data_IF_020776827932
#
_entry.id   IF_020776827932
#
_cell.length_a   1.000
_cell.length_b   1.000
_cell.length_c   1.000
_cell.angle_alpha   90.00
_cell.angle_beta   90.00
_cell.angle_gamma   90.00
#
_symmetry.space_group_name_H-M   'P 1'
#
loop_
_entity.id
_entity.type
_entity.pdbx_description
1 polymer ?
#
# COMPACT_ATOMS: atom_id res chain seq x y z
N UNK A 1 -11.55 37.67 25.95
CA UNK A 1 -11.17 36.37 24.97
C UNK A 1 -10.22 35.68 26.12
N UNK A 2 -10.43 34.38 26.58
CA UNK A 2 -9.53 34.04 27.79
C UNK A 2 -9.02 33.55 26.76
N UNK A 3 -7.22 33.44 26.51
CA UNK A 3 -6.40 33.13 26.13
C UNK A 3 -6.19 31.47 25.86
N UNK A 4 -6.67 31.09 27.25
CA UNK A 4 -6.54 29.65 27.82
C UNK A 4 -7.38 28.95 27.01
N UNK A 5 -8.55 29.20 26.64
CA UNK A 5 -9.73 28.49 25.60
C UNK A 5 -8.92 28.30 24.01
N UNK A 6 -8.46 29.12 23.95
CA UNK A 6 -7.53 29.19 22.41
C UNK A 6 -6.43 28.42 22.73
N UNK A 7 -5.94 27.84 23.09
CA UNK A 7 -4.86 27.04 23.15
C UNK A 7 -5.55 25.66 23.66
N UNK A 8 -6.13 25.68 24.73
CA UNK A 8 -7.17 24.18 25.01
C UNK A 8 -7.94 23.91 23.70
N UNK A 9 -8.19 24.64 22.95
CA UNK A 9 -9.28 24.08 21.76
C UNK A 9 -7.55 23.47 20.48
N UNK A 10 -6.98 24.52 20.22
CA UNK A 10 -6.38 23.85 19.53
C UNK A 10 -4.81 22.36 19.89
N UNK A 11 -4.98 22.23 21.23
CA UNK A 11 -4.83 21.28 21.64
C UNK A 11 -5.47 19.85 21.55
N UNK A 12 -6.98 20.43 22.01
CA UNK A 12 -8.21 19.27 21.69
C UNK A 12 -7.79 18.69 20.21
N UNK A 13 -7.89 19.33 19.23
CA UNK A 13 -7.80 19.77 17.96
C UNK A 13 -6.62 18.88 17.52
N UNK A 14 -5.19 18.57 18.09
CA UNK A 14 -4.38 18.80 17.64
C UNK A 14 -4.56 16.64 18.23
N UNK A 15 -4.58 16.59 18.87
CA UNK A 15 -4.68 15.71 20.38
C UNK A 15 -5.94 14.67 19.18
N UNK A 16 -7.02 14.73 19.24
CA UNK A 16 -8.23 13.87 18.14
C UNK A 16 -7.68 14.21 17.35
N UNK A 17 -7.38 15.02 15.77
CA UNK A 17 -6.55 14.90 14.84
C UNK A 17 -5.77 13.40 15.09
N UNK A 18 -4.36 13.16 16.31
CA UNK A 18 -3.70 12.30 15.87
C UNK A 18 -4.40 10.98 16.45
N UNK A 19 -5.48 11.00 17.00
CA UNK A 19 -6.18 9.40 17.85
C UNK A 19 -6.72 9.08 16.69
N UNK A 20 -7.51 9.88 15.49
CA UNK A 20 -8.25 9.66 14.63
C UNK A 20 -7.54 9.44 13.48
N UNK A 21 -6.49 10.30 12.67
CA UNK A 21 -5.28 10.02 11.92
C UNK A 21 -4.64 8.44 11.77
N UNK A 22 -4.38 8.13 13.26
CA UNK A 22 -3.75 6.46 13.34
C UNK A 22 -4.59 5.04 12.88
N UNK A 23 -5.83 5.76 12.72
CA UNK A 23 -7.10 4.46 12.55
C UNK A 23 -7.25 4.82 10.60
N UNK A 24 -7.05 5.81 10.20
CA UNK A 24 -6.80 5.95 8.78
C UNK A 24 -5.50 5.80 7.97
N UNK A 25 -4.52 5.52 8.66
CA UNK A 25 -3.36 5.49 7.78
C UNK A 25 -2.13 3.84 8.58
N UNK A 26 -3.18 2.57 8.21
CA UNK A 26 -1.95 1.84 8.27
C UNK A 26 -1.05 1.68 6.90
N UNK A 27 -1.00 2.78 6.28
CA UNK A 27 -0.21 2.94 5.31
C UNK A 27 1.54 2.91 5.60
N UNK A 28 2.08 1.60 5.32
CA UNK A 28 3.12 1.84 5.79
C UNK A 28 3.98 2.23 5.34
N UNK A 29 5.09 3.43 5.54
CA UNK A 29 6.52 4.17 5.60
C UNK A 29 7.19 3.45 4.30
N UNK A 30 6.56 3.84 3.26
CA UNK A 30 7.28 2.62 2.32
C UNK A 30 8.03 4.10 1.58
N UNK A 31 9.49 4.12 2.11
CA UNK A 31 10.18 5.30 1.21
C UNK A 31 9.59 5.30 -0.26
N UNK A 32 9.45 6.91 -0.60
CA UNK A 32 9.32 7.51 -1.61
C UNK A 32 10.17 7.18 -2.95
N UNK A 33 10.82 5.93 -3.14
CA UNK A 33 11.33 5.72 -4.21
C UNK A 33 10.75 6.31 -5.63
N UNK A 34 11.60 7.53 -5.98
CA UNK A 34 11.15 8.17 -6.89
C UNK A 34 10.98 7.38 -8.27
N UNK A 35 10.18 6.90 -9.19
CA UNK A 35 9.69 6.27 -10.52
C UNK A 35 7.99 6.17 -10.65
N UNK A 36 7.66 6.75 -11.76
CA UNK A 36 6.52 6.34 -12.74
C UNK A 36 5.44 7.02 -12.26
N UNK A 37 4.92 7.50 -12.99
CA UNK A 37 3.10 7.90 -13.45
C UNK A 37 2.14 6.75 -14.20
N UNK A 38 2.14 6.11 -12.92
CA UNK A 38 1.10 4.92 -13.27
C UNK A 38 -0.09 5.15 -12.39
N UNK A 39 -1.13 5.83 -13.10
CA UNK A 39 -3.12 5.65 -12.78
C UNK A 39 -3.19 4.48 -12.96
N UNK A 40 -3.65 3.83 -11.23
CA UNK A 40 -3.45 2.97 -11.45
C UNK A 40 -5.24 2.50 -11.42
N UNK A 41 -5.88 2.60 -12.85
CA UNK A 41 -6.93 2.04 -13.30
C UNK A 41 -7.13 0.75 -12.84
N UNK A 42 -7.83 0.56 -11.95
CA UNK A 42 -8.60 -0.68 -11.15
C UNK A 42 -9.28 -1.34 -12.17
N UNK A 43 -8.63 -1.98 -13.14
CA UNK A 43 -9.18 -3.25 -13.67
C UNK A 43 -9.59 -4.11 -13.40
N UNK A 44 -11.16 -4.41 -13.42
CA UNK A 44 -11.74 -5.81 -12.33
C UNK A 44 -11.22 -7.20 -12.38
N UNK A 45 -10.09 -7.27 -13.81
CA UNK A 45 -9.89 -8.59 -14.46
C UNK A 45 -8.86 -8.47 -14.08
N UNK A 46 -8.02 -7.74 -13.40
CA UNK A 46 -6.51 -8.62 -13.05
C UNK A 46 -6.19 -8.43 -11.59
N UNK A 47 -6.33 -9.54 -10.88
CA UNK A 47 -5.91 -9.49 -9.29
C UNK A 47 -4.33 -9.25 -9.54
N UNK A 48 -3.81 -8.17 -8.46
CA UNK A 48 -2.86 -7.75 -8.27
C UNK A 48 -2.27 -8.30 -6.62
N UNK A 49 -1.13 -9.37 -6.63
CA UNK A 49 -1.04 -9.97 -5.02
C UNK A 49 0.69 -9.80 -4.64
N UNK A 50 0.99 -9.78 -3.63
CA UNK A 50 2.14 -9.14 -3.46
C UNK A 50 2.89 -10.37 -2.31
N UNK A 51 3.64 -11.31 -3.39
CA UNK A 51 4.60 -12.82 -3.16
C UNK A 51 5.66 -12.35 -3.30
N UNK A 52 6.64 -13.00 -2.73
CA UNK A 52 8.00 -13.41 -2.39
C UNK A 52 8.31 -14.20 -3.71
N UNK A 53 9.46 -13.08 -4.55
CA UNK A 53 9.47 -13.72 -6.15
C UNK A 53 10.60 -14.42 -5.98
N UNK A 54 10.78 -15.56 -6.66
CA UNK A 54 12.21 -16.30 -6.02
C UNK A 54 13.71 -16.03 -7.18
N UNK A 55 13.08 -14.82 -7.88
CA UNK A 55 13.91 -14.78 -8.79
C UNK A 55 14.61 -13.11 -8.15
N UNK A 56 13.73 -12.54 -7.88
CA UNK A 56 13.43 -10.90 -7.19
C UNK A 56 14.04 -11.30 -5.86
N UNK A 57 14.17 -12.08 -5.33
CA UNK A 57 14.44 -12.71 -3.83
C UNK A 57 13.86 -11.62 -2.64
N UNK A 58 12.77 -11.00 -3.14
CA UNK A 58 11.67 -10.08 -2.42
C UNK A 58 10.47 -9.98 -2.75
N UNK A 59 9.83 -9.70 -1.55
CA UNK A 59 8.15 -9.37 -1.87
C UNK A 59 8.26 -8.24 -3.04
N UNK A 60 7.34 -8.53 -4.07
CA UNK A 60 6.96 -8.28 -4.88
C UNK A 60 5.21 -8.13 -5.26
N UNK A 61 5.42 -7.41 -6.38
CA UNK A 61 3.53 -7.10 -6.85
C UNK A 61 3.80 -8.33 -8.03
N UNK A 62 3.09 -8.90 -8.08
CA UNK A 62 2.33 -9.78 -9.42
C UNK A 62 1.17 -9.97 -9.44
N UNK A 63 0.95 -9.84 -11.28
CA UNK A 63 -0.15 -9.56 -11.74
C UNK A 63 -0.85 -11.09 -12.24
N UNK A 64 -1.79 -11.09 -12.04
CA UNK A 64 -2.71 -12.14 -12.07
C UNK A 64 -2.67 -12.71 -13.58
N UNK A 65 -2.66 -13.76 -14.12
CA UNK A 65 -2.55 -14.25 -16.06
C UNK A 65 -3.48 -15.42 -16.11
N UNK A 66 -3.28 -15.82 -15.08
CA UNK A 66 -4.71 -16.62 -15.20
C UNK A 66 -5.22 -17.44 -13.56
N UNK A 67 -6.27 -18.17 -13.63
CA UNK A 67 -6.75 -18.48 -12.36
C UNK A 67 -5.53 -19.18 -11.55
N UNK A 68 -5.18 -18.32 -10.45
CA UNK A 68 -3.87 -19.27 -9.63
C UNK A 68 -2.65 -19.00 -10.30
N UNK A 69 -1.97 -18.34 -11.83
CA UNK A 69 -0.89 -18.11 -12.32
C UNK A 69 -0.81 -16.59 -12.08
N UNK A 70 0.21 -16.43 -11.51
CA UNK A 70 0.78 -15.00 -11.40
C UNK A 70 1.90 -14.97 -11.80
N UNK A 71 2.10 -13.52 -12.36
CA UNK A 71 3.23 -12.83 -13.12
C UNK A 71 4.14 -11.95 -12.31
N UNK A 72 5.36 -12.06 -11.96
CA UNK A 72 6.16 -11.08 -11.26
C UNK A 72 6.45 -9.66 -12.39
N UNK A 73 6.22 -8.64 -11.90
CA UNK A 73 6.04 -7.35 -12.50
C UNK A 73 7.57 -6.95 -13.07
N UNK A 74 8.12 -7.08 -11.94
CA UNK A 74 10.02 -6.87 -12.29
C UNK A 74 10.47 -7.73 -13.46
N UNK A 75 10.23 -9.13 -13.09
CA UNK A 75 11.22 -10.03 -13.97
C UNK A 75 10.11 -11.05 -14.24
N UNK A 76 9.34 -10.54 -14.76
CA UNK A 76 8.21 -11.57 -15.60
C UNK A 76 8.17 -13.22 -15.35
N UNK A 77 8.75 -13.17 -14.21
CA UNK A 77 8.95 -14.77 -14.08
C UNK A 77 7.21 -15.34 -13.93
N UNK A 78 6.46 -16.56 -13.81
CA UNK A 78 5.59 -17.04 -13.69
C UNK A 78 5.53 -18.06 -12.14
N UNK A 79 4.41 -17.57 -11.23
CA UNK A 79 4.31 -18.26 -10.00
C UNK A 79 3.15 -18.98 -10.56
N UNK A 80 3.15 -20.19 -9.83
CA UNK A 80 2.06 -20.98 -9.86
C UNK A 80 1.90 -20.87 -8.23
N UNK A 81 0.46 -20.99 -7.86
CA UNK A 81 0.56 -21.23 -6.41
C UNK A 81 -0.48 -22.57 -6.50
N UNK A 82 -0.95 -22.81 -7.59
CA UNK A 82 -1.30 -24.50 -7.54
C UNK A 82 -0.81 -25.55 -7.07
N UNK A 83 0.64 -25.47 -6.96
CA UNK A 83 1.88 -26.05 -6.37
C UNK A 83 2.43 -26.10 -5.54
N UNK A 84 1.78 -25.38 -4.24
CA UNK A 84 1.40 -25.27 -3.21
C UNK A 84 2.09 -26.70 -2.16
#
# INVERSE_FOLDING_TARGET
MEWHSFFIGLLSASFAYALFSQNEDEEPIIEKDQNDDDIEINDFTARHVTLSCQTCRKLKRHKEIEPNLFQCVKCKRHVDIRVS
#
